data_IF_808468881529
#
_entry.id   IF_808468881529
#
_cell.length_a   1.000
_cell.length_b   1.000
_cell.length_c   1.000
_cell.angle_alpha   90.00
_cell.angle_beta   90.00
_cell.angle_gamma   90.00
#
_symmetry.space_group_name_H-M   'P 1'
#
loop_
_entity.id
_entity.type
_entity.pdbx_description
1 polymer ?
#
# COMPACT_ATOMS: atom_id res chain seq x y z
N UNK A 1 6.50 0.19 -40.76
CA UNK A 1 4.60 0.20 -41.11
C UNK A 1 4.26 -1.24 -40.47
N UNK A 2 3.35 -1.41 -39.72
CA UNK A 2 2.71 -0.45 -38.29
C UNK A 2 2.28 -1.45 -37.48
N UNK A 3 2.69 -1.65 -35.82
CA UNK A 3 1.83 -0.39 -35.24
C UNK A 3 0.58 -1.43 -34.97
N UNK A 4 0.07 -2.43 -34.26
CA UNK A 4 -0.20 -2.21 -32.66
C UNK A 4 -0.66 -3.21 -31.85
N UNK A 5 -0.02 -3.74 -30.52
CA UNK A 5 -0.75 -3.46 -29.66
C UNK A 5 -1.52 -3.71 -28.94
N UNK A 6 -2.29 -4.95 -28.31
CA UNK A 6 -3.14 -5.31 -27.25
C UNK A 6 -1.77 -5.75 -25.99
N UNK A 7 -1.79 -4.96 -25.16
CA UNK A 7 -2.42 -4.43 -23.89
C UNK A 7 -2.37 -5.78 -23.02
N UNK A 8 -1.57 -6.27 -22.95
CA UNK A 8 -1.33 -7.26 -21.54
C UNK A 8 -1.86 -6.85 -20.08
N UNK A 9 -3.11 -6.99 -19.89
CA UNK A 9 -4.16 -6.66 -18.51
C UNK A 9 -3.39 -7.65 -17.47
N UNK A 10 -2.20 -7.46 -16.99
CA UNK A 10 -1.65 -7.43 -15.91
C UNK A 10 -2.40 -7.45 -14.78
N UNK A 11 -3.62 -8.07 -14.37
CA UNK A 11 -4.04 -8.52 -13.41
C UNK A 11 -2.56 -8.58 -12.35
N UNK A 12 -2.20 -7.50 -11.67
CA UNK A 12 -1.88 -7.71 -10.48
C UNK A 12 -3.04 -8.07 -9.26
N UNK A 13 -3.88 -9.28 -9.40
CA UNK A 13 -3.96 -10.28 -8.53
C UNK A 13 -3.40 -10.37 -7.27
N UNK A 14 -2.87 -9.93 -6.61
CA UNK A 14 -1.42 -10.46 -5.11
C UNK A 14 -2.84 -12.24 -5.13
N UNK A 15 -2.14 -12.72 -5.86
CA UNK A 15 -2.35 -14.31 -5.80
C UNK A 15 -2.33 -15.04 -4.30
N UNK A 16 -3.10 -14.51 -3.13
CA UNK A 16 -2.77 -14.99 -1.90
C UNK A 16 -2.82 -16.44 -1.92
N UNK A 17 -2.76 -17.54 -2.63
CA UNK A 17 -2.81 -18.59 -2.85
C UNK A 17 -1.48 -19.06 -3.58
N UNK A 18 -0.62 -18.78 -3.56
CA UNK A 18 0.32 -19.07 -3.87
C UNK A 18 1.49 -18.66 -2.39
N UNK A 19 1.52 -18.07 -1.39
CA UNK A 19 1.63 -17.72 -0.13
C UNK A 19 1.02 -19.54 0.50
N UNK A 20 1.76 -20.27 0.00
CA UNK A 20 2.12 -21.66 0.99
C UNK A 20 2.77 -21.48 2.42
N UNK A 21 2.33 -21.22 3.39
CA UNK A 21 2.92 -20.86 4.53
C UNK A 21 3.95 -21.51 4.82
N UNK A 22 5.15 -20.94 5.08
CA UNK A 22 6.02 -21.32 6.28
C UNK A 22 4.94 -20.86 7.33
N UNK A 23 4.08 -21.16 8.80
CA UNK A 23 3.57 -20.80 9.61
C UNK A 23 4.01 -20.06 10.35
N UNK A 24 3.94 -19.03 10.20
CA UNK A 24 4.07 -18.03 11.66
C UNK A 24 3.75 -18.51 12.97
N UNK A 25 5.12 -19.12 14.09
CA UNK A 25 4.73 -19.40 15.14
C UNK A 25 5.89 -18.68 16.15
N UNK A 26 5.73 -18.21 17.04
CA UNK A 26 4.45 -17.41 18.01
C UNK A 26 5.27 -16.00 19.07
N UNK A 27 4.01 -15.63 19.09
CA UNK A 27 4.13 -14.04 20.64
C UNK A 27 4.59 -13.19 19.94
N UNK A 28 4.06 -12.36 20.01
CA UNK A 28 4.47 -10.80 20.97
C UNK A 28 5.38 -10.20 20.01
N UNK A 29 4.92 -8.71 18.92
CA UNK A 29 5.04 -7.47 19.54
C UNK A 29 4.33 -6.80 19.11
N UNK A 30 3.52 -5.86 19.04
CA UNK A 30 2.99 -4.88 18.28
C UNK A 30 4.25 -3.69 18.41
N UNK A 31 5.59 -3.84 18.21
CA UNK A 31 6.72 -2.95 18.62
C UNK A 31 7.82 -3.95 17.86
N UNK A 32 7.52 -4.28 16.61
CA UNK A 32 8.51 -4.27 15.56
C UNK A 32 9.12 -2.91 14.42
N UNK A 33 10.21 -2.45 14.73
CA UNK A 33 10.50 -0.94 13.78
C UNK A 33 10.36 -1.53 12.48
N UNK A 34 10.39 -1.07 11.61
CA UNK A 34 10.09 -1.36 9.88
C UNK A 34 11.78 -1.56 9.38
N UNK A 35 12.10 -2.67 8.87
CA UNK A 35 13.50 -2.24 8.94
C UNK A 35 14.31 -1.96 7.58
N UNK A 36 15.22 -1.55 6.94
CA UNK A 36 15.71 -1.02 6.05
C UNK A 36 15.38 -1.82 4.91
N UNK A 37 15.63 -3.41 5.25
CA UNK A 37 15.83 -4.18 4.06
C UNK A 37 13.96 -4.89 3.48
N UNK A 38 13.14 -4.46 4.72
CA UNK A 38 11.73 -4.39 4.22
C UNK A 38 11.35 -3.31 2.85
N UNK A 39 11.71 -1.75 3.56
CA UNK A 39 11.65 -1.04 2.60
C UNK A 39 12.34 -1.39 1.29
N UNK A 40 13.00 -1.96 1.36
CA UNK A 40 14.11 -1.96 0.03
C UNK A 40 13.52 -2.84 -0.68
N UNK A 41 13.28 -4.03 -0.13
CA UNK A 41 12.09 -5.25 -0.74
C UNK A 41 10.81 -4.98 -1.52
N UNK A 42 10.34 -4.02 -0.66
CA UNK A 42 9.20 -3.26 -1.12
C UNK A 42 9.13 -2.35 -2.77
N UNK A 43 9.98 -1.84 -2.07
CA UNK A 43 10.16 -0.83 -3.53
C UNK A 43 10.99 -1.77 -4.80
N UNK A 44 12.00 -2.52 -4.14
CA UNK A 44 12.75 -3.34 -5.45
C UNK A 44 11.21 -4.45 -5.87
N UNK A 45 10.56 -5.53 -5.31
CA UNK A 45 9.74 -5.94 -5.75
C UNK A 45 8.46 -5.60 -6.53
N UNK A 46 7.79 -4.21 -5.79
CA UNK A 46 6.43 -3.75 -5.93
C UNK A 46 6.74 -2.16 -7.34
N UNK A 47 7.78 -1.66 -7.10
CA UNK A 47 8.01 -0.31 -8.08
C UNK A 47 9.08 -0.43 -8.86
N UNK A 48 10.02 -1.48 -8.42
CA UNK A 48 11.07 -1.15 -9.64
C UNK A 48 11.38 -2.79 -9.97
N UNK A 49 10.89 -3.21 -10.11
CA UNK A 49 10.76 -5.13 -10.54
C UNK A 49 12.05 -5.65 -12.04
N UNK A 50 12.34 -4.03 -12.75
CA UNK A 50 13.00 -4.06 -13.89
C UNK A 50 14.56 -3.79 -13.66
N UNK A 51 14.51 -3.13 -12.32
CA UNK A 51 15.76 -2.58 -12.14
C UNK A 51 15.83 -0.91 -11.73
N UNK A 52 16.53 -0.51 -10.86
CA UNK A 52 16.57 0.95 -10.58
C UNK A 52 18.24 0.82 -10.01
N UNK A 53 18.28 2.49 -10.38
CA UNK A 53 19.81 2.74 -10.18
C UNK A 53 19.98 3.46 -8.75
N UNK A 54 20.47 3.50 -7.96
CA UNK A 54 21.00 3.82 -6.67
C UNK A 54 21.18 5.40 -6.24
N UNK A 55 20.97 6.21 -7.51
CA UNK A 55 20.59 7.80 -7.09
C UNK A 55 18.72 7.78 -6.59
N UNK A 56 18.42 7.25 -7.59
CA UNK A 56 16.63 7.85 -7.62
C UNK A 56 16.39 6.50 -6.27
N UNK A 57 16.91 5.51 -6.42
CA UNK A 57 16.35 4.18 -4.87
C UNK A 57 16.71 5.18 -3.87
N UNK A 58 17.60 6.24 -3.38
CA UNK A 58 17.83 6.69 -2.88
C UNK A 58 16.27 7.59 -2.00
N UNK A 59 16.26 8.74 -3.23
CA UNK A 59 14.99 9.26 -2.45
C UNK A 59 13.34 8.63 -2.51
N UNK A 60 13.48 7.58 -3.66
CA UNK A 60 12.26 6.30 -3.21
C UNK A 60 12.22 6.00 -1.55
N UNK A 61 13.86 5.52 -1.30
CA UNK A 61 13.77 4.98 0.35
C UNK A 61 13.29 6.11 1.36
N UNK A 62 13.78 7.47 0.94
CA UNK A 62 13.05 8.92 1.65
C UNK A 62 12.07 8.92 1.92
N UNK A 63 11.16 8.91 0.61
CA UNK A 63 10.05 8.95 0.86
C UNK A 63 9.00 7.98 1.10
N UNK A 64 9.24 6.35 0.86
CA UNK A 64 8.67 5.48 1.32
C UNK A 64 8.60 5.46 3.35
N UNK A 65 10.03 5.80 4.28
CA UNK A 65 10.05 5.83 5.31
C UNK A 65 9.61 6.84 5.65
N UNK A 66 9.02 8.14 4.81
CA UNK A 66 8.91 9.01 5.27
C UNK A 66 7.08 9.05 5.88
N UNK A 67 6.29 8.38 4.61
CA UNK A 67 4.79 7.61 4.76
C UNK A 67 4.83 6.28 5.41
N UNK A 68 5.67 5.55 5.93
CA UNK A 68 5.54 4.86 7.08
C UNK A 68 5.86 5.49 8.73
N UNK A 69 6.73 7.06 9.00
CA UNK A 69 6.40 7.52 9.64
C UNK A 69 5.04 8.45 9.97
N UNK A 70 4.49 8.99 8.77
CA UNK A 70 3.70 9.72 8.82
C UNK A 70 2.30 8.40 9.47
N UNK A 71 2.76 7.78 9.09
CA UNK A 71 1.45 6.76 9.32
C UNK A 71 1.31 6.24 11.06
N UNK A 72 2.92 6.71 11.74
CA UNK A 72 3.17 6.47 13.17
C UNK A 72 3.25 4.96 13.45
N UNK A 73 4.14 4.45 12.47
CA UNK A 73 5.03 3.65 12.30
C UNK A 73 6.58 3.68 12.59
N UNK A 74 7.36 2.87 13.56
CA UNK A 74 8.28 3.67 13.80
C UNK A 74 9.67 3.00 12.98
N UNK A 75 10.81 2.69 12.66
CA UNK A 75 11.23 2.89 11.62
C UNK A 75 12.95 2.12 12.46
N UNK A 76 13.70 1.44 12.53
CA UNK A 76 14.44 0.06 13.02
C UNK A 76 16.14 0.72 12.15
N UNK A 77 15.94 1.76 12.18
CA UNK A 77 17.47 2.11 11.38
C UNK A 77 17.46 3.83 11.43
N UNK A 78 19.13 4.17 11.13
CA UNK A 78 19.39 5.78 11.27
C UNK A 78 20.79 5.65 10.56
N UNK A 79 21.64 6.90 10.27
CA UNK A 79 22.18 6.85 9.87
C UNK A 79 22.51 7.96 8.52
N UNK A 80 23.49 8.19 7.58
CA UNK A 80 23.71 8.25 6.19
C UNK A 80 23.30 7.24 5.38
N UNK A 81 21.80 7.72 4.43
CA UNK A 81 21.41 7.35 3.32
C UNK A 81 21.86 6.18 2.73
N UNK A 82 23.10 6.90 2.40
CA UNK A 82 23.41 6.08 1.16
C UNK A 82 24.51 5.14 1.38
N UNK A 83 25.14 4.79 2.70
CA UNK A 83 25.51 3.94 3.52
C UNK A 83 24.74 3.04 4.39
N UNK A 84 23.29 3.51 4.69
CA UNK A 84 22.14 2.92 4.59
C UNK A 84 21.86 1.59 3.48
N UNK A 85 21.26 2.22 2.73
CA UNK A 85 21.07 1.58 1.31
C UNK A 85 21.93 0.73 0.78
N UNK A 86 23.63 1.09 0.79
CA UNK A 86 24.54 0.23 0.43
C UNK A 86 24.78 -0.65 1.39
N UNK A 87 24.44 -0.90 2.90
CA UNK A 87 24.31 -2.21 4.07
C UNK A 87 23.28 -3.04 3.61
N UNK A 88 21.64 -2.46 3.37
CA UNK A 88 20.81 -2.98 3.05
C UNK A 88 20.84 -3.99 1.81
N UNK A 89 21.50 -3.47 1.25
CA UNK A 89 21.78 -4.13 -0.71
C UNK A 89 22.90 -5.44 -0.23
N UNK A 90 23.90 -4.74 0.83
CA UNK A 90 24.54 -6.15 0.59
C UNK A 90 23.84 -7.20 2.01
N UNK A 91 22.80 -6.75 2.66
CA UNK A 91 22.27 -8.18 2.97
C UNK A 91 21.25 -8.57 2.19
N UNK A 92 20.98 -7.73 1.33
CA UNK A 92 20.06 -8.85 -0.21
C UNK A 92 20.76 -9.31 -1.14
N UNK A 93 21.84 -9.33 -0.54
CA UNK A 93 22.66 -9.44 -1.93
C UNK A 93 22.57 -11.27 -2.78
N UNK A 94 21.71 -11.54 -1.94
CA UNK A 94 21.49 -13.07 -2.68
C UNK A 94 20.42 -12.89 -3.51
N UNK A 95 19.73 -11.83 -3.82
CA UNK A 95 18.12 -11.67 -4.30
C UNK A 95 18.20 -10.60 -5.19
N UNK A 96 19.45 -9.44 -5.43
CA UNK A 96 19.36 -9.09 -6.15
C UNK A 96 20.64 -8.76 -7.30
N UNK A 97 21.26 -8.27 -8.07
CA UNK A 97 21.98 -8.16 -8.72
C UNK A 97 22.64 -6.55 -9.24
N UNK A 98 23.95 -6.01 -8.90
CA UNK A 98 24.44 -5.12 -8.14
C UNK A 98 25.65 -4.66 -9.23
N UNK A 99 25.05 -4.07 -10.82
CA UNK A 99 25.80 -3.78 -11.76
C UNK A 99 26.40 -2.46 -11.61
N UNK A 100 27.40 -2.24 -11.59
CA UNK A 100 28.69 -1.11 -11.66
C UNK A 100 28.31 0.27 -13.11
N UNK A 101 27.75 1.00 -13.11
CA UNK A 101 27.97 1.69 -14.99
C UNK A 101 29.04 2.94 -14.26
N UNK A 102 29.73 3.17 -15.86
CA UNK A 102 31.05 3.81 -15.83
C UNK A 102 30.70 5.21 -15.73
N UNK A 103 29.51 5.58 -15.24
CA UNK A 103 29.14 7.20 -14.52
C UNK A 103 29.34 6.76 -12.87
N UNK A 104 29.68 5.84 -12.72
CA UNK A 104 29.99 5.76 -10.61
C UNK A 104 28.86 5.44 -9.82
N UNK A 105 27.20 5.28 -10.51
CA UNK A 105 26.26 4.63 -10.62
C UNK A 105 26.21 3.23 -10.10
N UNK A 106 24.86 2.56 -9.50
CA UNK A 106 24.81 1.35 -9.33
C UNK A 106 23.46 1.30 -9.64
N UNK A 107 23.18 -0.12 -10.96
CA UNK A 107 22.00 -0.08 -11.14
C UNK A 107 21.83 -1.97 -9.89
N UNK A 108 20.44 -1.39 -9.45
CA UNK A 108 19.91 -2.53 -8.54
C UNK A 108 19.09 -3.40 -9.23
N UNK A 109 19.02 -4.79 -9.82
CA UNK A 109 18.12 -5.68 -10.18
C UNK A 109 17.71 -6.69 -9.34
N UNK A 110 16.59 -7.30 -8.64
CA UNK A 110 16.22 -7.91 -8.24
C UNK A 110 15.94 -9.10 -9.32
N UNK A 111 16.49 -10.40 -8.56
CA UNK A 111 17.00 -11.52 -9.46
C UNK A 111 15.29 -12.34 -9.21
N UNK A 112 15.06 -13.12 -10.85
CA UNK A 112 14.05 -13.57 -10.78
C UNK A 112 14.35 -15.24 -10.29
N UNK A 113 13.46 -15.44 -9.40
CA UNK A 113 13.59 -16.91 -9.22
C UNK A 113 13.11 -16.80 -7.83
N UNK A 114 13.31 -18.08 -6.88
CA UNK A 114 13.41 -18.43 -5.64
C UNK A 114 13.56 -17.15 -4.87
N UNK A 115 14.45 -16.07 -5.25
CA UNK A 115 14.93 -14.68 -4.52
C UNK A 115 13.79 -13.76 -4.47
N UNK A 116 12.57 -13.80 -4.76
CA UNK A 116 11.63 -13.09 -5.06
C UNK A 116 10.76 -13.40 -4.29
N UNK A 117 10.72 -14.79 -3.31
CA UNK A 117 9.79 -15.27 -2.13
C UNK A 117 10.22 -13.91 -1.00
N UNK A 118 11.65 -14.19 -0.96
CA UNK A 118 12.50 -13.76 0.23
C UNK A 118 12.30 -12.13 0.49
N UNK A 119 12.34 -11.74 -0.59
CA UNK A 119 12.11 -10.26 -0.70
C UNK A 119 10.38 -9.78 -0.97
N UNK A 120 9.38 -11.16 -1.00
CA UNK A 120 7.86 -10.99 -0.91
C UNK A 120 7.80 -10.92 0.79
N UNK A 121 8.56 -11.72 1.66
CA UNK A 121 8.29 -12.02 3.32
C UNK A 121 9.28 -10.68 3.69
N UNK A 122 10.00 -10.15 3.68
CA UNK A 122 10.69 -9.14 4.11
C UNK A 122 9.70 -7.52 3.65
N UNK A 123 9.17 -7.94 2.84
CA UNK A 123 7.89 -6.93 2.50
C UNK A 123 6.84 -7.19 3.42
N UNK A 124 6.34 -7.98 3.78
CA UNK A 124 5.30 -8.31 4.00
C UNK A 124 5.13 -7.41 5.65
N UNK A 125 6.74 -7.16 6.38
CA UNK A 125 6.52 -6.08 7.48
C UNK A 125 6.03 -4.72 7.51
N UNK A 126 5.76 -4.22 5.61
CA UNK A 126 5.29 -3.24 5.23
C UNK A 126 3.57 -3.32 5.43
N UNK A 127 2.95 -4.79 5.07
CA UNK A 127 1.75 -4.74 5.06
C UNK A 127 0.56 -4.27 6.22
N UNK A 128 1.24 -3.99 7.46
CA UNK A 128 0.14 -3.46 8.88
C UNK A 128 0.69 -1.65 8.67
N UNK A 129 1.33 -1.55 8.27
CA UNK A 129 1.87 0.19 7.67
C UNK A 129 0.60 0.59 6.77
N UNK A 130 0.27 0.37 5.30
CA UNK A 130 -0.68 0.55 4.29
C UNK A 130 -2.05 -0.32 4.30
N UNK A 131 -2.50 -1.26 5.58
CA UNK A 131 -3.59 -2.17 5.50
C UNK A 131 -4.49 -1.09 5.77
N UNK A 132 -4.78 -0.05 6.92
CA UNK A 132 -5.97 0.48 7.51
C UNK A 132 -6.74 1.18 5.22
N UNK A 133 -5.42 1.95 5.14
CA UNK A 133 -5.97 2.27 3.62
C UNK A 133 -6.10 1.46 2.65
N UNK A 134 -5.63 0.05 2.81
CA UNK A 134 -5.99 -1.14 1.82
C UNK A 134 -7.51 -1.29 1.95
N UNK A 135 -7.44 -1.31 2.85
CA UNK A 135 -9.07 -1.96 3.61
C UNK A 135 -10.07 -1.18 2.95
N UNK A 136 -9.88 0.14 3.56
CA UNK A 136 -10.55 1.41 2.87
C UNK A 136 -10.74 1.23 1.03
N UNK A 137 -9.54 1.57 0.74
CA UNK A 137 -9.78 1.47 -0.66
C UNK A 137 -10.55 -0.05 -1.31
N UNK A 138 -10.23 -1.09 -0.75
CA UNK A 138 -11.29 -2.19 -1.16
C UNK A 138 -13.05 -1.91 -1.12
N UNK A 139 -12.95 -1.35 0.39
CA UNK A 139 -14.23 -1.12 0.35
C UNK A 139 -15.13 -0.54 -0.42
N UNK A 140 -13.99 0.70 -0.57
CA UNK A 140 -14.48 1.66 -1.72
C UNK A 140 -14.72 1.01 -2.93
N UNK A 141 -14.11 0.43 -3.66
CA UNK A 141 -13.96 -0.21 -4.92
C UNK A 141 -15.24 -1.31 -4.44
N UNK A 142 -15.44 -1.92 -3.65
CA UNK A 142 -16.39 -3.23 -3.53
C UNK A 142 -17.97 -2.68 -3.84
N UNK A 143 -17.73 -1.57 -3.02
CA UNK A 143 -18.87 -0.56 -3.84
C UNK A 143 -19.26 0.05 -4.63
N UNK A 144 -18.39 0.71 -5.41
CA UNK A 144 -18.58 0.85 -6.87
C UNK A 144 -18.71 0.04 -7.79
N UNK A 145 -18.17 -1.23 -7.51
CA UNK A 145 -18.37 -2.49 -8.63
C UNK A 145 -20.08 -2.30 -8.85
N UNK A 146 -20.68 -1.97 -7.64
CA UNK A 146 -22.41 -2.40 -8.04
C UNK A 146 -23.06 -1.55 -8.26
N UNK A 147 -22.11 -0.41 -8.57
CA UNK A 147 -22.73 0.97 -9.06
C UNK A 147 -22.23 1.09 -10.72
N UNK A 148 -21.39 1.26 -10.58
CA UNK A 148 -20.23 1.77 -12.54
C UNK A 148 -20.43 0.38 -13.00
N UNK A 149 -20.47 0.01 -14.41
CA UNK A 149 -20.30 -1.01 -15.36
C UNK A 149 -18.66 -0.59 -15.30
N UNK A 150 -18.65 -2.01 -15.54
CA UNK A 150 -17.09 -2.97 -15.43
C UNK A 150 -16.31 -1.94 -16.92
N UNK A 151 -16.88 -1.32 -17.48
CA UNK A 151 -15.95 -0.80 -19.20
C UNK A 151 -16.49 0.68 -19.20
N UNK A 152 -14.94 1.69 -18.88
CA UNK A 152 -14.99 2.80 -19.31
C UNK A 152 -13.76 3.90 -18.52
N UNK A 153 -13.62 4.91 -19.13
CA UNK A 153 -12.41 5.34 -18.24
C UNK A 153 -13.19 5.82 -17.46
N UNK A 154 -12.62 5.65 -16.24
CA UNK A 154 -12.76 6.11 -15.02
C UNK A 154 -12.86 8.15 -14.68
N UNK A 155 -12.43 8.53 -15.91
CA UNK A 155 -12.20 9.90 -15.95
C UNK A 155 -14.16 10.07 -16.62
N UNK A 156 -14.76 10.73 -15.90
CA UNK A 156 -16.07 11.22 -15.72
C UNK A 156 -16.97 10.69 -15.76
N UNK A 157 -17.82 10.03 -14.61
CA UNK A 157 -18.57 9.97 -13.73
C UNK A 157 -19.29 10.51 -12.22
N UNK A 158 -19.26 11.87 -12.58
CA UNK A 158 -20.52 13.12 -11.55
C UNK A 158 -19.32 12.60 -9.81
N UNK A 159 -20.25 13.56 -9.16
CA UNK A 159 -19.78 13.16 -7.71
C UNK A 159 -20.21 11.70 -7.41
N UNK A 160 -19.80 10.84 -7.10
CA UNK A 160 -20.24 9.61 -6.34
C UNK A 160 -20.36 9.90 -4.87
N UNK A 161 -21.71 9.92 -4.33
CA UNK A 161 -22.09 9.97 -2.73
C UNK A 161 -22.00 8.83 -2.28
N UNK A 162 -20.72 8.06 -1.12
CA UNK A 162 -20.88 6.50 -0.66
C UNK A 162 -21.59 7.09 0.74
N UNK A 163 -22.42 6.29 1.39
CA UNK A 163 -23.13 6.97 2.55
C UNK A 163 -22.19 6.16 3.24
N UNK A 164 -21.68 6.78 4.41
CA UNK A 164 -20.96 6.51 5.66
C UNK A 164 -21.19 5.11 6.49
N UNK A 165 -22.28 5.17 6.38
CA UNK A 165 -23.01 3.53 6.92
C UNK A 165 -22.66 2.06 6.15
N UNK A 166 -22.99 2.90 4.50
CA UNK A 166 -22.12 1.22 3.88
C UNK A 166 -21.12 1.37 3.79
N UNK A 167 -19.68 2.34 3.80
CA UNK A 167 -18.53 2.35 3.68
C UNK A 167 -18.14 1.31 4.76
N UNK A 168 -18.93 1.39 6.22
CA UNK A 168 -18.77 1.52 7.57
C UNK A 168 -18.93 -0.07 7.52
N UNK A 169 -19.97 -0.35 6.85
CA UNK A 169 -19.94 -2.33 6.83
C UNK A 169 -19.21 -2.94 6.23
N UNK A 170 -18.96 -2.48 4.87
CA UNK A 170 -17.90 -2.99 4.07
C UNK A 170 -16.80 -3.26 4.12
N UNK A 171 -16.33 -2.15 5.18
CA UNK A 171 -14.72 -2.17 6.19
C UNK A 171 -15.13 -3.23 7.41
N UNK A 172 -16.24 -3.21 7.73
CA UNK A 172 -16.06 -4.13 9.04
C UNK A 172 -16.45 -5.77 8.38
N UNK A 173 -16.92 -5.92 7.05
CA UNK A 173 -16.86 -7.28 6.60
C UNK A 173 -15.10 -7.49 6.30
N UNK A 174 -14.44 -6.43 5.50
CA UNK A 174 -13.25 -7.12 5.06
C UNK A 174 -12.46 -7.19 6.14
N UNK A 175 -12.66 -6.55 7.71
CA UNK A 175 -12.22 -6.42 8.63
C UNK A 175 -11.69 -8.16 9.61
N UNK A 176 -13.35 -8.61 9.28
CA UNK A 176 -13.35 -10.00 9.68
C UNK A 176 -12.88 -11.06 8.88
N UNK A 177 -12.37 -10.30 7.31
CA UNK A 177 -11.81 -11.64 6.70
C UNK A 177 -10.52 -11.51 6.83
N UNK A 178 -9.66 -10.60 7.22
CA UNK A 178 -8.45 -10.33 7.73
C UNK A 178 -7.69 -11.18 8.97
N UNK A 179 -6.65 -11.46 9.04
CA UNK A 179 -5.97 -11.98 10.09
C UNK A 179 -5.43 -10.94 11.13
N UNK A 180 -6.01 -11.50 12.60
CA UNK A 180 -6.05 -10.44 13.42
C UNK A 180 -4.58 -9.79 14.12
N UNK A 181 -3.87 -11.02 13.61
CA UNK A 181 -2.36 -10.52 13.92
C UNK A 181 -1.88 -9.35 12.70
N UNK A 182 -2.40 -9.07 11.57
CA UNK A 182 -2.16 -8.35 10.35
C UNK A 182 -3.21 -6.93 10.68
N UNK A 183 -3.98 -6.94 11.54
CA UNK A 183 -4.87 -5.93 11.89
C UNK A 183 -4.20 -4.82 13.00
N UNK A 184 -3.14 -5.47 13.67
CA UNK A 184 -2.31 -4.67 14.80
C UNK A 184 -3.39 -3.88 16.09
N UNK A 185 -4.56 -4.60 15.98
CA UNK A 185 -5.38 -3.51 16.93
C UNK A 185 -4.96 -3.14 18.10
N UNK A 186 -5.33 -1.95 18.82
CA UNK A 186 -4.64 -1.64 19.99
C UNK A 186 -5.63 -1.85 21.15
N UNK A 187 -5.05 -2.27 21.95
CA UNK A 187 -5.78 -3.03 23.11
C UNK A 187 -6.69 -2.28 23.59
N UNK A 188 -8.14 -3.25 23.25
CA UNK A 188 -9.44 -2.07 24.22
C UNK A 188 -9.93 -1.64 21.96
N UNK A 189 -9.18 -1.72 21.17
CA UNK A 189 -10.08 -0.63 20.21
C UNK A 189 -10.61 -1.88 19.79
N UNK A 190 -11.90 -0.76 19.63
CA UNK A 190 -13.24 -1.42 19.14
C UNK A 190 -13.13 -1.42 17.65
N UNK A 191 -14.12 -2.09 16.36
CA UNK A 191 -14.13 -2.48 15.29
C UNK A 191 -14.42 -0.65 15.03
N UNK A 192 -15.17 0.22 15.58
CA UNK A 192 -15.79 1.21 15.16
C UNK A 192 -14.71 1.97 15.22
N UNK A 193 -14.02 1.83 16.09
CA UNK A 193 -12.80 3.00 16.43
C UNK A 193 -11.87 2.52 14.89
N UNK A 194 -11.56 1.41 14.66
CA UNK A 194 -10.94 0.94 13.70
C UNK A 194 -11.56 1.55 12.06
N UNK A 195 -13.07 1.17 12.02
CA UNK A 195 -13.61 1.89 10.88
C UNK A 195 -13.53 3.57 10.75
N UNK A 196 -13.54 4.29 11.95
CA UNK A 196 -13.36 5.75 12.23
C UNK A 196 -11.79 5.83 11.63
N UNK A 197 -10.43 5.19 12.11
CA UNK A 197 -9.15 4.97 11.85
C UNK A 197 -9.31 5.26 9.87
N UNK A 198 -9.70 4.22 9.63
CA UNK A 198 -9.85 3.56 8.06
C UNK A 198 -10.14 4.80 7.37
N UNK A 199 -11.63 5.81 7.96
CA UNK A 199 -11.88 7.33 6.91
C UNK A 199 -10.49 7.87 7.36
N UNK A 200 -10.33 8.07 8.42
CA UNK A 200 -9.18 9.38 8.63
C UNK A 200 -8.25 9.24 7.90
N UNK A 201 -7.68 8.48 7.64
CA UNK A 201 -6.89 7.64 6.60
C UNK A 201 -6.81 7.79 5.38
N UNK A 202 -8.21 7.57 4.42
CA UNK A 202 -8.55 7.52 3.14
C UNK A 202 -8.74 9.33 2.93
N UNK A 203 -9.13 10.06 3.86
CA UNK A 203 -9.72 11.54 3.99
C UNK A 203 -8.06 12.18 3.89
N UNK A 204 -7.16 11.80 4.81
CA UNK A 204 -5.91 12.13 5.32
C UNK A 204 -4.82 12.51 3.51
N UNK A 205 -5.24 11.23 2.82
CA UNK A 205 -4.60 10.68 1.71
C UNK A 205 -5.21 11.37 0.39
N UNK A 206 -6.60 11.78 0.81
CA UNK A 206 -7.50 12.57 -0.34
C UNK A 206 -7.99 11.92 -1.21
N UNK A 207 -8.93 10.63 -0.86
CA UNK A 207 -8.76 9.79 -1.68
C UNK A 207 -10.89 10.10 -1.46
N UNK A 208 -10.71 10.67 -0.12
CA UNK A 208 -12.37 10.93 -0.01
C UNK A 208 -12.54 12.14 0.71
N UNK A 209 -13.89 12.75 0.53
CA UNK A 209 -14.23 13.66 0.75
C UNK A 209 -15.28 13.99 1.21
N UNK A 210 -15.57 14.73 2.81
CA UNK A 210 -16.68 14.92 3.12
C UNK A 210 -17.20 15.90 2.81
N UNK A 211 -18.84 15.62 2.03
CA UNK A 211 -19.55 16.31 1.54
C UNK A 211 -20.82 16.30 2.87
N UNK A 212 -21.26 17.90 3.10
CA UNK A 212 -22.50 17.75 4.02
C UNK A 212 -23.70 18.00 2.94
N UNK A 213 -24.81 16.75 3.22
CA UNK A 213 -25.80 16.92 2.68
C UNK A 213 -26.90 17.54 3.39
N UNK A 214 -27.10 19.16 2.52
CA UNK A 214 -27.82 19.56 3.60
C UNK A 214 -29.40 19.42 2.95
N UNK A 215 -30.41 18.47 3.23
CA UNK A 215 -31.98 18.86 2.96
C UNK A 215 -32.82 18.65 4.34
N UNK A 216 -33.39 19.69 4.70
CA UNK A 216 -34.39 20.08 5.06
C UNK A 216 -35.19 18.74 6.26
N UNK A 217 -34.61 19.08 7.46
CA UNK A 217 -35.46 18.65 8.64
C UNK A 217 -35.45 17.24 9.29
N UNK A 218 -34.04 17.36 10.63
CA UNK A 218 -33.80 16.14 11.74
C UNK A 218 -33.23 15.74 11.81
N UNK A 219 -32.59 15.04 9.94
CA UNK A 219 -31.00 13.96 10.28
C UNK A 219 -30.29 14.83 9.52
N UNK A 220 -28.37 15.44 9.60
CA UNK A 220 -27.54 15.58 9.14
C UNK A 220 -26.73 14.37 8.76
N UNK A 221 -27.12 14.06 7.19
CA UNK A 221 -26.65 12.56 6.75
C UNK A 221 -25.34 12.79 6.22
N UNK A 222 -24.06 12.36 6.93
CA UNK A 222 -22.88 12.90 5.92
C UNK A 222 -22.51 11.41 4.98
N UNK A 223 -22.49 12.24 3.75
CA UNK A 223 -22.07 11.59 2.60
C UNK A 223 -20.57 11.58 2.01
N UNK A 224 -20.05 10.60 1.72
CA UNK A 224 -18.26 10.71 1.37
C UNK A 224 -18.14 11.03 -0.14
N UNK A 225 -17.74 11.62 -1.07
CA UNK A 225 -17.40 11.78 -2.26
C UNK A 225 -15.91 11.31 -2.61
N UNK A 226 -15.56 10.94 -3.83
CA UNK A 226 -14.14 10.27 -4.06
C UNK A 226 -13.41 11.73 -4.40
N UNK A 227 -12.32 12.23 -4.26
CA UNK A 227 -11.62 13.57 -4.67
C UNK A 227 -11.48 13.07 -6.07
N UNK A 228 -11.47 14.01 -6.66
CA UNK A 228 -11.82 13.81 -8.47
C UNK A 228 -10.35 14.14 -8.66
N UNK A 229 -9.43 13.79 -8.99
CA UNK A 229 -7.65 13.50 -9.43
C UNK A 229 -7.58 14.88 -10.37
N UNK A 230 -8.05 15.78 -10.39
CA UNK A 230 -7.30 16.44 -11.70
C UNK A 230 -5.56 16.25 -11.24
N UNK A 231 -5.02 15.52 -12.46
CA UNK A 231 -3.91 15.30 -12.57
C UNK A 231 -3.64 16.63 -13.34
N UNK A 232 -2.63 17.65 -12.78
CA UNK A 232 -2.27 18.70 -13.56
C UNK A 232 -1.31 18.21 -14.96
N UNK A 233 -0.96 18.55 -16.03
CA UNK A 233 -0.23 18.62 -17.13
C UNK A 233 0.97 17.98 -16.90
#
# INVERSE_FOLDING_TARGET
EDLLDHGGTRLLGLNLTSISTPRPTPASVGSSAVMSTAIMATLLLFKHQKGVFLSQLLGEFSWLTEEILLRGFDVGFSGQLRSLLQHSLSLLRAHVALLRIRQGDLLVVPQPGPGLTHLAQLSAELLPVFLSEAVGACAVRGLLAGRVPPQGPWELQGILLLSQNELYRQILLLMHLLPQDLLLLKPCQSSYCYCQEVLDRLIQCGLLVAEEVGRAVGDKILAWSLASSSLPP
#
